data_IF_961987126157
#
_entry.id   IF_961987126157
#
_cell.length_a   1.000
_cell.length_b   1.000
_cell.length_c   1.000
_cell.angle_alpha   90.00
_cell.angle_beta   90.00
_cell.angle_gamma   90.00
#
_symmetry.space_group_name_H-M   'P 1'
#
loop_
_entity.id
_entity.type
_entity.pdbx_description
1 polymer ?
#
# COMPACT_ATOMS: atom_id res chain seq x y z
N UNK A 1 -29.40 -39.89 -2.84
CA UNK A 1 -28.21 -39.20 -2.69
C UNK A 1 -27.98 -38.09 -3.26
N UNK A 2 -28.21 -36.64 -3.13
CA UNK A 2 -28.23 -35.92 -4.07
C UNK A 2 -26.48 -34.66 -4.00
N UNK A 3 -25.95 -35.29 -4.99
CA UNK A 3 -24.51 -34.38 -4.62
C UNK A 3 -24.56 -32.65 -5.04
N UNK A 4 -24.19 -32.25 -3.69
CA UNK A 4 -24.44 -30.61 -3.44
C UNK A 4 -22.92 -30.47 -5.04
N UNK A 5 -23.60 -29.01 -5.57
CA UNK A 5 -22.57 -28.67 -6.46
C UNK A 5 -21.14 -28.28 -5.47
N UNK A 6 -19.65 -28.68 -6.63
CA UNK A 6 -18.76 -28.14 -5.97
C UNK A 6 -18.56 -26.77 -6.55
N UNK A 7 -18.40 -25.85 -6.00
CA UNK A 7 -18.09 -24.38 -6.27
C UNK A 7 -16.70 -24.30 -6.54
N UNK A 8 -15.90 -24.61 -7.51
CA UNK A 8 -14.63 -24.46 -7.93
C UNK A 8 -14.30 -22.40 -7.95
N UNK A 9 -13.52 -22.54 -6.84
CA UNK A 9 -12.77 -20.77 -6.78
C UNK A 9 -11.69 -20.86 -7.65
N UNK A 10 -11.64 -20.08 -8.65
CA UNK A 10 -10.14 -19.39 -9.20
C UNK A 10 -9.31 -19.30 -8.38
N UNK A 11 -8.02 -19.95 -8.56
CA UNK A 11 -7.11 -19.43 -6.98
C UNK A 11 -6.35 -18.19 -7.15
N UNK A 12 -6.19 -17.81 -6.29
CA UNK A 12 -6.04 -16.63 -5.80
C UNK A 12 -4.76 -16.05 -6.75
N UNK A 13 -5.17 -14.67 -7.14
CA UNK A 13 -4.29 -14.07 -7.62
C UNK A 13 -3.22 -12.87 -6.78
N UNK A 14 -1.98 -12.81 -6.84
CA UNK A 14 -1.31 -12.13 -5.64
C UNK A 14 -0.05 -11.56 -6.62
N UNK A 15 -0.20 -9.99 -6.26
CA UNK A 15 0.06 -8.55 -6.23
C UNK A 15 1.19 -8.39 -5.22
N UNK A 16 2.79 -8.67 -5.67
CA UNK A 16 3.97 -8.27 -4.71
C UNK A 16 4.08 -6.93 -5.06
N UNK A 17 4.10 -6.22 -4.07
CA UNK A 17 4.31 -4.61 -3.71
C UNK A 17 5.86 -4.61 -2.77
N UNK A 18 6.74 -3.92 -3.59
CA UNK A 18 8.19 -3.42 -2.89
C UNK A 18 7.97 -2.48 -1.98
N UNK A 19 8.78 -2.24 -1.01
CA UNK A 19 8.56 -0.99 -0.09
C UNK A 19 8.93 0.15 -0.81
N UNK A 20 8.39 0.79 -0.42
CA UNK A 20 8.69 2.67 -1.06
C UNK A 20 9.78 2.95 -0.34
N UNK A 21 10.76 3.28 -1.66
CA UNK A 21 11.75 3.79 -0.87
C UNK A 21 11.92 5.67 -0.32
N UNK A 22 12.70 5.97 0.47
CA UNK A 22 12.83 7.28 0.12
C UNK A 22 13.04 8.39 -0.71
N UNK A 23 12.34 9.00 -1.39
CA UNK A 23 13.06 9.77 -2.96
C UNK A 23 14.15 10.57 -2.72
N UNK A 24 14.47 11.30 -1.57
CA UNK A 24 15.47 12.08 -0.87
C UNK A 24 16.47 11.41 -0.92
N UNK A 25 16.98 10.10 0.32
CA UNK A 25 18.05 9.50 0.54
C UNK A 25 18.33 8.37 0.14
N UNK A 26 17.14 7.80 -0.68
CA UNK A 26 17.61 6.38 -0.99
C UNK A 26 16.91 5.67 0.00
N UNK A 27 17.18 5.53 0.95
CA UNK A 27 16.91 4.83 2.13
C UNK A 27 15.50 3.51 2.07
N UNK A 28 15.95 2.40 2.64
CA UNK A 28 14.78 1.52 1.90
C UNK A 28 14.16 1.73 3.54
N UNK A 29 12.37 1.26 3.77
CA UNK A 29 11.79 0.93 5.01
C UNK A 29 11.93 1.97 6.11
N UNK A 30 12.18 3.58 5.95
CA UNK A 30 12.17 4.56 6.40
C UNK A 30 11.31 5.41 6.74
N UNK A 31 10.15 4.97 5.73
CA UNK A 31 8.97 6.29 5.49
C UNK A 31 7.84 5.93 6.43
N UNK A 32 7.47 7.09 7.55
CA UNK A 32 6.75 6.53 8.59
C UNK A 32 5.60 7.39 8.38
N UNK A 33 4.44 6.54 8.12
CA UNK A 33 2.76 7.51 7.58
C UNK A 33 2.67 8.23 9.45
N UNK A 34 2.09 9.19 9.19
CA UNK A 34 1.76 10.00 10.20
C UNK A 34 0.28 10.43 10.29
N UNK A 35 -0.38 10.80 8.45
CA UNK A 35 -1.71 10.79 8.27
C UNK A 35 -1.87 10.50 7.22
N UNK A 36 -3.23 9.82 6.98
CA UNK A 36 -4.14 9.32 5.61
C UNK A 36 -5.43 9.90 5.67
N UNK A 37 -5.32 9.91 4.53
CA UNK A 37 -6.53 11.06 4.05
C UNK A 37 -7.12 10.45 2.78
N UNK A 38 -8.43 10.59 2.86
CA UNK A 38 -9.92 9.84 2.03
C UNK A 38 -9.73 11.15 1.12
N UNK A 39 -9.56 11.06 0.03
CA UNK A 39 -9.97 12.08 -1.33
C UNK A 39 -11.55 11.93 -1.55
N UNK A 40 -12.52 10.94 -1.67
CA UNK A 40 -13.58 11.02 -1.92
C UNK A 40 -13.44 10.23 -3.31
N UNK A 41 -12.82 10.09 -4.08
CA UNK A 41 -12.80 10.25 -5.52
C UNK A 41 -12.48 8.38 -5.38
N UNK A 42 -11.93 7.14 -4.17
CA UNK A 42 -11.89 5.86 -4.05
C UNK A 42 -10.10 6.57 -3.93
N UNK A 43 -9.44 7.23 -4.32
CA UNK A 43 -7.81 7.20 -3.69
C UNK A 43 -8.05 7.71 -2.07
N UNK A 44 -6.68 7.17 -1.81
CA UNK A 44 -6.27 7.89 -0.71
C UNK A 44 -4.67 8.25 -0.46
N UNK A 45 -5.07 9.66 0.32
CA UNK A 45 -3.60 9.99 0.19
C UNK A 45 -3.04 9.58 1.21
N UNK A 46 -1.27 9.17 1.58
CA UNK A 46 -0.79 9.12 2.99
C UNK A 46 0.22 10.24 2.62
N UNK A 47 0.31 10.52 3.87
CA UNK A 47 1.94 11.92 4.69
C UNK A 47 2.57 10.60 5.20
N UNK A 48 3.78 10.81 4.69
CA UNK A 48 5.11 10.49 6.15
C UNK A 48 6.45 10.95 5.76
N UNK A 49 6.86 10.73 7.07
CA UNK A 49 8.54 11.19 6.40
C UNK A 49 9.09 10.40 6.95
N UNK A 50 10.48 10.42 6.13
CA UNK A 50 11.79 9.80 6.34
C UNK A 50 12.30 9.89 7.59
N UNK A 51 12.61 8.12 8.33
CA UNK A 51 12.75 8.54 9.96
C UNK A 51 14.55 8.85 9.77
N UNK A 52 15.33 9.01 8.20
CA UNK A 52 16.73 9.25 8.53
C UNK A 52 17.07 10.61 8.09
N UNK A 53 16.36 10.80 7.29
CA UNK A 53 16.68 12.22 6.37
C UNK A 53 15.58 12.99 7.31
N UNK A 54 14.47 12.62 7.90
CA UNK A 54 13.25 13.60 7.83
C UNK A 54 12.62 14.52 6.84
N UNK A 55 12.71 13.85 5.50
CA UNK A 55 11.90 14.33 4.57
C UNK A 55 10.76 14.34 4.53
N UNK A 56 9.71 15.17 3.95
CA UNK A 56 8.39 14.79 4.41
C UNK A 56 8.07 14.34 2.77
N UNK A 57 6.75 13.39 2.39
CA UNK A 57 6.24 12.90 1.40
C UNK A 57 4.80 12.73 1.47
N UNK A 58 4.59 12.39 -0.06
CA UNK A 58 3.04 12.35 0.67
C UNK A 58 3.35 10.72 -0.80
N UNK A 59 2.28 10.31 -0.20
CA UNK A 59 2.02 8.50 -0.84
C UNK A 59 0.83 8.48 -1.33
N UNK A 60 0.22 8.48 -3.04
CA UNK A 60 -0.70 8.73 -3.65
C UNK A 60 -1.04 6.80 -3.34
N UNK A 61 -2.22 6.82 -2.41
CA UNK A 61 -2.72 4.76 -3.03
C UNK A 61 -4.13 4.89 -3.54
N UNK A 62 -4.32 3.98 -4.53
CA UNK A 62 -5.27 4.18 -5.66
C UNK A 62 -5.67 2.99 -5.25
#
# INVERSE_FOLDING_TARGET
MTVAPTIRRDPPHYVYVTRPRCPECGEVETLLAYRTVDNGDGSKTRYAHCRSCHARVVIILE
#
